data_IF_034119066580
#
_entry.id   IF_034119066580
#
_cell.length_a   1.000
_cell.length_b   1.000
_cell.length_c   1.000
_cell.angle_alpha   90.00
_cell.angle_beta   90.00
_cell.angle_gamma   90.00
#
_symmetry.space_group_name_H-M   'P 1'
#
loop_
_entity.id
_entity.type
_entity.pdbx_description
1 polymer ?
#
# COMPACT_ATOMS: atom_id res chain seq x y z
N UNK A 1 -0.93 1.74 -13.53
CA UNK A 1 -0.15 1.46 -12.48
C UNK A 1 0.87 2.34 -12.48
N UNK A 2 1.85 1.87 -11.16
CA UNK A 2 2.52 3.31 -10.18
C UNK A 2 3.87 2.07 -10.64
N UNK A 3 4.82 2.94 -11.19
CA UNK A 3 6.11 2.15 -10.97
C UNK A 3 7.33 3.45 -11.17
N UNK A 4 7.71 2.92 -9.54
CA UNK A 4 8.86 4.22 -9.60
C UNK A 4 8.30 5.40 -9.30
N UNK A 5 7.40 5.66 -8.68
CA UNK A 5 6.42 6.70 -8.88
C UNK A 5 6.00 7.48 -10.13
N UNK A 6 6.26 6.87 -11.51
CA UNK A 6 5.54 7.05 -12.40
C UNK A 6 4.00 6.37 -12.51
N UNK A 7 2.87 7.45 -13.00
CA UNK A 7 1.98 6.60 -13.79
C UNK A 7 1.78 6.43 -14.85
N UNK A 8 1.28 5.63 -15.70
CA UNK A 8 1.33 5.13 -16.78
C UNK A 8 -0.07 3.56 -16.77
N UNK A 9 -0.23 3.42 -18.00
CA UNK A 9 -0.97 2.38 -18.37
C UNK A 9 0.05 1.24 -18.08
N UNK A 10 -0.37 0.45 -18.02
CA UNK A 10 0.18 -1.49 -18.12
C UNK A 10 0.24 -1.65 -19.83
N UNK A 11 1.01 -2.80 -19.84
CA UNK A 11 1.39 -2.81 -21.24
C UNK A 11 0.31 -4.23 -22.44
N UNK A 12 -0.30 -4.73 -20.97
CA UNK A 12 -1.36 -5.55 -21.40
C UNK A 12 -3.02 -5.07 -22.25
N UNK A 13 -3.73 -6.23 -21.78
CA UNK A 13 -5.13 -5.95 -22.51
C UNK A 13 -5.82 -4.69 -21.40
N UNK A 14 -6.84 -3.91 -21.67
CA UNK A 14 -7.79 -3.00 -21.49
C UNK A 14 -8.75 -3.90 -20.41
N UNK A 15 -8.90 -3.78 -19.37
CA UNK A 15 -9.94 -3.78 -18.02
C UNK A 15 -10.69 -2.76 -17.89
N UNK A 16 -11.88 -3.43 -17.96
CA UNK A 16 -13.12 -1.81 -17.56
C UNK A 16 -13.27 -2.21 -15.95
N UNK A 17 -13.21 -1.63 -14.95
CA UNK A 17 -13.71 -1.62 -13.76
C UNK A 17 -15.37 -1.12 -13.53
N UNK A 18 -15.94 -1.87 -13.33
CA UNK A 18 -17.52 -1.70 -13.12
C UNK A 18 -17.79 -1.35 -11.84
N UNK A 19 -19.35 -0.46 -11.88
CA UNK A 19 -20.17 -0.54 -10.51
C UNK A 19 -21.05 -1.96 -10.33
N UNK A 20 -20.64 -2.52 -9.36
CA UNK A 20 -20.66 -4.12 -9.12
C UNK A 20 -22.81 -4.04 -9.59
N UNK A 21 -23.31 -3.10 -8.87
CA UNK A 21 -24.81 -3.13 -8.73
C UNK A 21 -24.96 -2.15 -9.62
N UNK A 22 -24.44 -2.12 -10.91
CA UNK A 22 -24.84 -1.75 -11.95
C UNK A 22 -23.75 -1.56 -13.16
N UNK A 23 -23.64 -2.74 -13.93
CA UNK A 23 -22.13 -3.51 -14.69
C UNK A 23 -22.16 -2.53 -15.38
N UNK A 24 -23.18 -2.11 -15.92
CA UNK A 24 -23.32 -1.37 -17.55
C UNK A 24 -22.70 0.43 -17.38
N UNK A 25 -22.56 0.58 -15.93
CA UNK A 25 -21.49 2.01 -15.67
C UNK A 25 -20.29 1.40 -15.09
N UNK A 26 -18.56 2.25 -15.91
CA UNK A 26 -17.34 1.88 -15.89
C UNK A 26 -17.29 3.23 -15.04
N UNK A 27 -16.59 2.41 -14.19
CA UNK A 27 -15.88 3.49 -12.83
C UNK A 27 -14.32 3.79 -13.45
N UNK A 28 -13.68 3.04 -14.36
CA UNK A 28 -12.12 3.61 -14.90
C UNK A 28 -11.68 2.28 -15.56
N UNK A 29 -10.79 2.44 -16.20
CA UNK A 29 -10.11 1.28 -16.86
C UNK A 29 -8.69 1.33 -16.39
N UNK A 30 -7.93 -0.20 -16.16
CA UNK A 30 -6.54 -0.17 -16.25
C UNK A 30 -5.83 -1.20 -17.40
N UNK A 31 -4.61 -1.12 -17.95
CA UNK A 31 -4.66 -2.04 -18.35
C UNK A 31 -3.76 -3.39 -17.55
N UNK A 32 -3.50 -4.27 -18.02
CA UNK A 32 -3.13 -5.62 -17.01
C UNK A 32 -1.95 -5.73 -17.35
N UNK A 33 -1.19 -5.73 -15.92
CA UNK A 33 0.24 -5.81 -16.18
C UNK A 33 1.28 -6.92 -16.84
N UNK A 34 2.00 -6.90 -17.65
CA UNK A 34 3.15 -7.89 -18.11
C UNK A 34 4.28 -7.98 -17.96
N UNK A 35 4.93 -9.07 -18.05
CA UNK A 35 5.81 -9.74 -17.13
C UNK A 35 6.73 -8.43 -17.45
N UNK A 36 6.97 -7.66 -18.24
CA UNK A 36 8.12 -6.92 -18.14
C UNK A 36 7.62 -5.76 -17.14
N UNK A 37 6.33 -4.95 -16.60
CA UNK A 37 5.89 -4.16 -16.27
C UNK A 37 6.03 -4.77 -14.72
N UNK A 38 5.84 -6.08 -14.57
CA UNK A 38 6.53 -6.39 -13.22
C UNK A 38 7.81 -7.07 -12.96
N UNK A 39 8.92 -6.75 -14.12
CA UNK A 39 10.30 -6.62 -14.08
C UNK A 39 10.68 -5.34 -13.66
N UNK A 40 9.75 -4.41 -14.39
CA UNK A 40 10.42 -2.91 -14.31
C UNK A 40 9.97 -2.42 -12.48
N UNK A 41 8.81 -3.03 -11.90
CA UNK A 41 8.57 -3.11 -10.92
C UNK A 41 9.13 -3.43 -9.50
N UNK A 42 9.46 -4.67 -9.94
CA UNK A 42 10.90 -5.26 -9.30
C UNK A 42 12.06 -4.49 -8.88
N UNK A 43 12.74 -4.12 -10.21
CA UNK A 43 13.51 -2.96 -10.17
C UNK A 43 13.85 -1.75 -9.52
N UNK A 44 12.35 -1.39 -9.76
CA UNK A 44 12.36 0.15 -8.88
C UNK A 44 12.03 0.10 -7.23
N UNK A 45 11.28 -1.34 -7.08
CA UNK A 45 11.64 -1.66 -5.70
C UNK A 45 13.22 -1.67 -5.06
N UNK A 46 13.79 -2.23 -5.95
CA UNK A 46 14.89 -2.77 -5.24
C UNK A 46 15.78 -1.64 -5.40
N UNK A 47 15.45 -0.75 -6.14
CA UNK A 47 16.50 0.74 -6.59
C UNK A 47 15.71 1.98 -5.19
N UNK A 48 15.03 1.89 -5.01
CA UNK A 48 14.15 2.53 -3.83
C UNK A 48 14.95 1.97 -2.13
N UNK A 49 15.08 0.75 -2.35
CA UNK A 49 15.36 0.41 -1.29
C UNK A 49 16.70 1.15 -0.01
N UNK A 50 17.52 1.04 -0.88
CA UNK A 50 18.86 1.47 0.14
C UNK A 50 18.12 3.04 0.67
N UNK A 51 17.71 3.94 0.17
CA UNK A 51 17.08 5.21 0.65
C UNK A 51 16.11 5.07 1.37
N UNK A 52 15.36 4.02 1.52
CA UNK A 52 14.14 3.70 2.12
C UNK A 52 14.31 2.77 3.67
N UNK A 53 15.45 2.39 3.43
CA UNK A 53 15.81 1.48 4.27
C UNK A 53 16.76 2.71 5.46
N UNK A 54 17.36 3.56 4.69
CA UNK A 54 18.55 4.60 5.26
C UNK A 54 17.63 5.76 6.35
N UNK A 55 16.56 5.74 5.97
CA UNK A 55 15.49 6.64 7.03
C UNK A 55 15.83 6.64 8.43
N UNK A 56 15.36 7.26 9.14
CA UNK A 56 15.29 6.50 10.63
C UNK A 56 13.43 6.49 10.46
N UNK A 57 13.17 5.47 11.58
CA UNK A 57 12.20 4.80 11.83
C UNK A 57 11.40 5.78 12.00
N UNK A 58 11.21 6.78 12.93
CA UNK A 58 10.21 7.89 12.86
C UNK A 58 9.99 8.81 11.29
N UNK A 59 10.98 8.43 10.57
CA UNK A 59 10.38 9.22 8.71
C UNK A 59 9.68 8.47 8.45
N UNK A 60 9.71 7.21 8.29
CA UNK A 60 8.98 6.16 7.91
C UNK A 60 7.52 6.32 8.08
N UNK A 61 7.37 6.13 9.71
CA UNK A 61 5.97 6.32 9.97
C UNK A 61 5.65 7.49 10.35
N UNK A 62 5.84 8.72 10.12
CA UNK A 62 5.44 9.70 9.99
C UNK A 62 4.46 9.93 8.29
N UNK A 63 5.23 8.93 7.38
CA UNK A 63 4.79 8.74 5.95
C UNK A 63 2.89 8.45 6.38
N UNK A 64 2.71 7.53 6.81
CA UNK A 64 1.60 6.39 7.30
C UNK A 64 0.86 7.66 8.18
N UNK A 65 1.39 7.97 9.18
CA UNK A 65 0.78 9.01 10.15
C UNK A 65 0.08 10.13 9.31
N UNK A 66 1.16 10.70 8.84
CA UNK A 66 -0.02 11.60 7.48
C UNK A 66 -1.07 11.77 6.50
N UNK A 67 -0.60 9.86 5.85
CA UNK A 67 -1.47 9.16 5.30
C UNK A 67 -2.98 8.94 6.19
N UNK A 68 -2.31 8.97 7.25
CA UNK A 68 -3.87 8.49 8.06
C UNK A 68 -4.82 9.86 8.52
N UNK A 69 -3.88 10.76 8.71
CA UNK A 69 -4.72 12.27 8.90
C UNK A 69 -5.25 12.27 7.41
N UNK A 70 -4.62 12.34 6.13
CA UNK A 70 -5.83 12.69 4.95
C UNK A 70 -6.43 11.93 4.63
N UNK A 71 -6.54 10.59 5.48
CA UNK A 71 -7.84 9.52 5.28
C UNK A 71 -8.86 9.81 5.94
N UNK A 72 -8.18 10.52 7.27
CA UNK A 72 -9.48 10.57 8.59
C UNK A 72 -10.02 12.28 8.04
N UNK A 73 -9.39 13.02 7.09
CA UNK A 73 -10.06 14.66 6.88
C UNK A 73 -10.31 14.62 4.99
N UNK A 74 -9.37 15.26 4.40
CA UNK A 74 -9.65 15.28 3.15
C UNK A 74 -9.78 14.32 2.03
N UNK A 75 -9.46 13.08 2.47
CA UNK A 75 -9.43 11.94 1.35
C UNK A 75 -10.81 10.96 1.71
N UNK A 76 -11.39 11.48 3.13
CA UNK A 76 -12.06 10.31 3.43
C UNK A 76 -13.32 10.18 2.48
N UNK A 77 -13.93 11.07 1.81
CA UNK A 77 -15.27 10.41 1.34
C UNK A 77 -14.74 10.29 -0.18
N UNK A 78 -13.73 11.00 -0.34
CA UNK A 78 -13.24 10.29 -1.92
C UNK A 78 -12.68 8.77 -1.69
N UNK A 79 -12.49 8.38 -0.80
CA UNK A 79 -12.11 7.20 -0.67
C UNK A 79 -12.72 6.33 -0.32
N UNK A 80 -13.80 6.48 0.77
CA UNK A 80 -15.35 5.84 1.27
C UNK A 80 -16.26 5.74 -0.22
N UNK A 81 -16.03 6.92 -1.18
CA UNK A 81 -17.28 6.64 -2.35
C UNK A 81 -16.04 5.61 -3.11
N UNK A 82 -14.92 5.99 -3.72
CA UNK A 82 -14.54 4.48 -4.83
C UNK A 82 -14.64 3.47 -4.20
N UNK A 83 -14.75 2.91 -2.73
CA UNK A 83 -14.95 1.66 -2.41
C UNK A 83 -16.34 1.24 -2.62
N UNK A 84 -17.36 2.19 -2.00
CA UNK A 84 -18.67 1.95 -2.31
C UNK A 84 -19.39 1.76 -3.90
N UNK A 85 -18.55 2.68 -4.86
CA UNK A 85 -18.72 2.32 -6.12
C UNK A 85 -17.78 1.14 -6.84
N UNK A 86 -16.93 0.70 -6.42
CA UNK A 86 -15.91 -0.05 -6.79
C UNK A 86 -16.36 -1.37 -6.51
N UNK A 87 -16.90 -1.46 -5.08
CA UNK A 87 -17.01 -2.40 -4.28
C UNK A 87 -18.37 -3.66 -4.21
N UNK A 88 -18.95 -2.47 -4.43
CA UNK A 88 -20.81 -2.22 -4.03
C UNK A 88 -21.33 -2.18 -2.57
N UNK A 89 -20.17 -1.63 -1.41
CA UNK A 89 -20.41 -1.51 -0.29
C UNK A 89 -21.59 -0.17 -0.37
N UNK A 90 -22.08 -0.25 0.96
CA UNK A 90 -23.16 1.00 1.87
C UNK A 90 -22.10 1.77 2.01
N UNK A 91 -22.60 2.99 2.24
CA UNK A 91 -21.85 4.18 2.74
C UNK A 91 -21.47 3.04 4.23
N UNK A 92 -21.95 2.92 5.32
CA UNK A 92 -21.68 2.33 6.37
C UNK A 92 -20.59 1.35 6.19
N UNK A 93 -20.87 0.40 5.44
CA UNK A 93 -19.86 -0.17 4.99
C UNK A 93 -18.62 -0.09 4.56
N UNK A 94 -18.60 1.08 3.77
CA UNK A 94 -17.25 1.25 2.88
C UNK A 94 -16.68 2.18 4.25
N UNK A 95 -17.66 2.89 5.09
CA UNK A 95 -17.26 3.65 6.04
C UNK A 95 -15.90 3.01 7.67
N UNK A 96 -16.53 1.98 7.67
CA UNK A 96 -16.03 0.84 8.63
C UNK A 96 -14.64 0.42 8.32
N UNK A 97 -14.66 -0.24 7.27
CA UNK A 97 -13.84 -0.09 6.27
C UNK A 97 -12.28 0.69 5.87
N UNK A 98 -13.01 1.15 4.64
CA UNK A 98 -12.10 2.23 3.99
C UNK A 98 -11.01 3.12 4.49
N UNK A 99 -12.28 4.29 5.22
CA UNK A 99 -11.41 5.17 6.40
C UNK A 99 -11.08 4.61 7.80
N UNK A 100 -12.09 4.20 8.47
CA UNK A 100 -11.91 3.83 9.90
C UNK A 100 -10.99 2.90 9.97
N UNK A 101 -10.73 1.46 9.96
CA UNK A 101 -10.10 0.77 9.48
C UNK A 101 -8.77 0.73 8.80
N UNK A 102 -8.60 1.27 8.15
CA UNK A 102 -7.39 1.53 7.50
C UNK A 102 -6.68 2.77 7.68
N UNK A 103 -6.90 3.84 8.76
CA UNK A 103 -6.41 4.78 9.84
C UNK A 103 -6.29 4.00 10.97
N UNK A 104 -6.91 3.41 11.76
CA UNK A 104 -6.66 2.29 12.62
C UNK A 104 -5.40 1.50 12.22
N UNK A 105 -5.03 0.71 11.31
CA UNK A 105 -4.31 0.41 10.92
C UNK A 105 -2.93 1.21 10.68
N UNK A 106 -2.85 2.09 9.94
CA UNK A 106 -1.77 3.17 9.82
C UNK A 106 -1.31 3.82 10.72
N UNK A 107 -2.10 4.21 12.21
CA UNK A 107 -1.58 4.77 13.26
C UNK A 107 -1.42 3.43 14.35
N UNK A 108 -2.19 2.56 14.33
CA UNK A 108 -1.45 1.32 15.66
C UNK A 108 -0.57 0.64 14.82
N UNK A 109 -0.08 0.34 13.30
CA UNK A 109 0.62 -0.16 13.03
C UNK A 109 1.96 0.37 13.18
N UNK A 110 2.14 1.59 13.64
CA UNK A 110 3.09 2.72 14.24
C UNK A 110 3.43 2.57 15.58
N UNK A 111 2.82 2.61 16.01
CA UNK A 111 2.32 2.02 17.65
C UNK A 111 3.08 0.59 17.94
N UNK A 112 2.78 0.07 17.46
CA UNK A 112 3.17 -1.26 17.15
C UNK A 112 4.77 -1.69 17.25
N UNK A 113 4.65 -1.21 15.77
CA UNK A 113 6.59 -1.06 14.93
C UNK A 113 7.48 -0.14 16.03
N UNK A 114 6.73 0.65 16.75
CA UNK A 114 7.82 1.34 18.07
C UNK A 114 8.08 0.59 19.31
N UNK A 115 6.86 -0.16 19.59
CA UNK A 115 7.16 -0.67 20.69
C UNK A 115 7.96 -2.07 20.32
N UNK A 116 7.92 -3.13 19.45
CA UNK A 116 8.84 -3.66 18.96
C UNK A 116 10.37 -3.75 18.96
N UNK A 117 10.17 -2.10 18.12
CA UNK A 117 11.57 -1.68 18.65
C UNK A 117 12.29 -1.38 19.69
N UNK A 118 11.27 -1.13 21.02
CA UNK A 118 11.68 -0.78 21.76
C UNK A 118 12.11 -2.14 23.03
N UNK A 119 11.77 -3.11 22.14
CA UNK A 119 11.78 -4.42 23.23
C UNK A 119 13.83 -5.10 22.92
N UNK A 120 14.73 -5.15 24.05
CA UNK A 120 16.11 -5.02 23.70
C UNK A 120 16.12 -6.10 25.03
N UNK A 121 17.59 -6.47 25.08
CA UNK A 121 18.38 -7.65 26.08
C UNK A 121 18.51 -7.33 26.78
N UNK A 122 18.77 -8.10 28.10
CA UNK A 122 19.48 -7.78 29.22
C UNK A 122 20.55 -7.74 29.09
N UNK A 123 21.86 -6.88 29.49
CA UNK A 123 22.97 -6.28 29.43
C UNK A 123 23.48 -7.01 31.01
N UNK A 124 24.56 -7.92 30.95
CA UNK A 124 25.63 -8.47 32.23
C UNK A 124 26.51 -7.33 32.15
N UNK A 125 26.71 -7.48 33.39
CA UNK A 125 27.53 -6.40 34.00
C UNK A 125 29.36 -6.79 33.06
N UNK A 126 29.70 -5.64 32.31
CA UNK A 126 30.71 -5.79 31.16
C UNK A 126 30.30 -5.61 29.83
N UNK A 127 29.50 -6.33 29.61
CA UNK A 127 28.18 -6.47 28.60
C UNK A 127 27.23 -5.25 28.13
N UNK A 128 27.48 -4.83 26.71
CA UNK A 128 26.51 -4.15 26.02
C UNK A 128 25.39 -4.75 24.98
N UNK A 129 24.30 -5.26 24.99
CA UNK A 129 23.67 -6.38 24.19
C UNK A 129 23.09 -5.24 23.91
N UNK A 130 22.23 -5.78 22.42
CA UNK A 130 21.69 -4.48 21.63
C UNK A 130 20.58 -5.74 20.46
N UNK A 131 19.65 -5.16 20.36
CA UNK A 131 18.79 -5.83 19.56
C UNK A 131 18.37 -5.03 17.82
N UNK A 132 18.67 -5.48 16.79
CA UNK A 132 18.43 -4.41 15.79
C UNK A 132 17.87 -5.41 14.97
N UNK A 133 16.54 -4.69 14.61
CA UNK A 133 15.46 -5.29 13.67
C UNK A 133 15.48 -4.52 12.36
N UNK A 134 16.34 -5.47 11.47
CA UNK A 134 16.30 -5.20 10.23
C UNK A 134 15.58 -5.75 9.58
N UNK A 135 15.36 -4.59 7.89
CA UNK A 135 14.35 -4.75 6.81
C UNK A 135 14.82 -6.03 6.33
N UNK A 136 13.80 -6.85 5.56
CA UNK A 136 13.93 -7.72 4.67
C UNK A 136 14.98 -7.62 3.79
N UNK A 137 15.33 -8.71 3.48
CA UNK A 137 16.32 -8.63 1.61
C UNK A 137 15.57 -8.70 0.83
N UNK A 138 15.93 -7.55 -0.63
CA UNK A 138 14.83 -7.78 -1.39
C UNK A 138 13.37 -6.66 -1.20
N UNK A 139 12.53 -7.83 -1.63
CA UNK A 139 11.31 -6.99 -2.29
C UNK A 139 10.52 -8.02 -1.54
N UNK A 140 9.01 -7.08 -0.80
CA UNK A 140 7.74 -7.61 -0.38
C UNK A 140 6.49 -7.90 -1.34
N UNK A 141 5.76 -8.72 -1.67
CA UNK A 141 5.11 -9.13 -2.69
C UNK A 141 3.71 -8.61 -2.66
N UNK A 142 2.96 -7.75 -2.14
CA UNK A 142 1.58 -7.82 -1.79
C UNK A 142 0.31 -7.98 -2.65
N UNK A 143 -0.56 -9.29 -2.50
CA UNK A 143 -1.69 -9.12 -3.43
C UNK A 143 -3.01 -9.45 -2.57
N UNK A 144 -3.55 -8.84 -2.61
CA UNK A 144 -4.76 -8.07 -2.02
C UNK A 144 -6.19 -8.23 -2.85
N UNK A 145 -7.06 -8.70 -1.32
CA UNK A 145 -8.64 -9.36 -2.11
C UNK A 145 -9.41 -8.27 -2.43
N UNK A 146 -10.10 -8.33 -3.03
CA UNK A 146 -11.65 -7.37 -3.01
C UNK A 146 -12.13 -6.83 -2.37
N UNK A 147 -12.40 -7.49 -0.57
CA UNK A 147 -13.91 -7.20 0.14
C UNK A 147 -13.24 -6.28 0.79
N UNK A 148 -12.16 -5.64 1.39
CA UNK A 148 -11.48 -4.69 1.82
C UNK A 148 -10.68 -3.83 1.55
N UNK A 149 -10.79 -2.76 1.36
CA UNK A 149 -10.32 -1.47 1.15
C UNK A 149 -9.15 -1.30 1.79
N UNK A 150 -9.27 -1.37 3.67
CA UNK A 150 -8.65 -1.24 4.44
C UNK A 150 -7.41 -2.80 4.63
N UNK A 151 -7.94 -3.70 3.97
CA UNK A 151 -6.81 -5.17 3.73
C UNK A 151 -5.51 -4.65 2.85
N UNK A 152 -6.70 -4.13 1.84
CA UNK A 152 -5.39 -3.25 0.29
C UNK A 152 -4.75 -2.32 0.56
N UNK A 153 -4.88 -1.55 1.39
CA UNK A 153 -3.81 -0.66 2.05
C UNK A 153 -3.14 -0.56 2.94
N UNK A 154 -3.00 -1.88 3.68
CA UNK A 154 -2.37 -2.31 4.97
C UNK A 154 -0.97 -3.24 4.27
N UNK A 155 -1.58 -4.28 3.47
CA UNK A 155 -0.85 -5.41 3.23
C UNK A 155 0.27 -4.63 2.51
N UNK A 156 0.26 -3.74 1.65
CA UNK A 156 1.60 -3.37 1.05
C UNK A 156 2.56 -2.06 2.56
N UNK A 157 1.48 -1.22 2.93
CA UNK A 157 2.19 -0.28 4.01
C UNK A 157 2.63 -1.18 4.87
N UNK A 158 2.59 -1.69 5.58
CA UNK A 158 2.69 -2.55 6.88
C UNK A 158 4.47 -3.04 6.61
N UNK A 159 4.54 -3.91 5.88
CA UNK A 159 6.47 -3.99 5.29
C UNK A 159 6.87 -3.03 5.12
N UNK A 160 6.57 -2.04 4.54
CA UNK A 160 6.71 -0.89 4.05
C UNK A 160 6.95 -0.06 4.92
N UNK A 161 6.60 0.32 6.34
CA UNK A 161 6.63 0.51 7.49
C UNK A 161 8.06 0.26 8.21
N UNK A 162 8.22 -1.35 8.28
CA UNK A 162 9.62 -1.74 8.81
C UNK A 162 10.94 -1.59 7.82
N UNK A 163 10.49 -0.95 6.16
CA UNK A 163 11.98 -0.49 5.56
C UNK A 163 11.53 -1.72 4.62
N UNK A 164 10.76 -2.33 4.69
CA UNK A 164 11.01 -2.99 2.97
C UNK A 164 10.42 -1.88 1.77
N UNK A 165 10.47 -2.62 0.64
CA UNK A 165 9.95 -2.37 -0.91
C UNK A 165 8.51 -2.99 -1.39
N UNK A 166 8.01 -2.90 -1.73
CA UNK A 166 6.84 -3.77 -2.16
C UNK A 166 6.17 -3.53 -3.45
N UNK A 167 5.96 -4.51 -3.95
CA UNK A 167 5.41 -4.48 -5.21
C UNK A 167 3.65 -5.22 -5.31
N UNK A 168 2.64 -4.15 -5.49
CA UNK A 168 1.23 -4.57 -4.93
C UNK A 168 0.48 -4.87 -6.02
N UNK A 169 -0.29 -6.09 -6.30
CA UNK A 169 -1.48 -6.30 -7.17
C UNK A 169 -2.38 -6.06 -6.23
N UNK A 170 -3.39 -5.24 -6.35
CA UNK A 170 -4.81 -5.11 -6.16
C UNK A 170 -5.84 -5.94 -7.03
N UNK A 171 -6.47 -6.19 -6.09
CA UNK A 171 -7.74 -7.29 -6.47
C UNK A 171 -8.12 -6.43 -8.28
N UNK A 172 -8.56 -6.90 -9.52
CA UNK A 172 -9.34 -5.98 -10.50
C UNK A 172 -10.47 -4.88 -9.72
N UNK A 173 -11.43 -5.66 -8.93
CA UNK A 173 -12.56 -4.93 -9.14
C UNK A 173 -12.62 -3.76 -7.80
N UNK A 174 -11.29 -3.84 -6.92
CA UNK A 174 -11.11 -2.89 -5.91
C UNK A 174 -10.01 -2.38 -6.98
N UNK A 175 -9.60 -1.96 -7.71
CA UNK A 175 -8.31 -1.22 -8.50
C UNK A 175 -8.66 0.41 -8.51
N UNK A 176 -9.92 0.60 -8.55
CA UNK A 176 -10.50 2.66 -8.06
C UNK A 176 -10.11 2.85 -6.90
N UNK A 177 -10.18 1.90 -5.83
CA UNK A 177 -9.96 2.31 -4.32
C UNK A 177 -8.51 2.82 -4.31
N UNK A 178 -7.62 1.08 -4.68
CA UNK A 178 -6.36 1.16 -4.56
C UNK A 178 -5.66 2.50 -5.40
N UNK A 179 -6.05 2.95 -6.65
CA UNK A 179 -5.30 3.76 -7.21
C UNK A 179 -5.81 5.23 -6.20
N UNK A 180 -6.81 5.20 -5.59
CA UNK A 180 -6.89 6.18 -4.54
C UNK A 180 -6.21 6.81 -3.57
N UNK A 181 -5.96 5.08 -2.70
CA UNK A 181 -4.99 5.13 -2.08
C UNK A 181 -3.29 4.93 -2.65
N UNK A 182 -3.18 4.83 -3.13
CA UNK A 182 -1.75 4.95 -4.24
C UNK A 182 -1.18 6.26 -4.32
N UNK A 183 -2.59 7.24 -4.89
CA UNK A 183 -2.00 8.96 -5.06
C UNK A 183 -1.91 9.59 -3.15
N UNK A 184 -2.84 8.97 -2.45
CA UNK A 184 -3.29 9.32 -1.36
C UNK A 184 -1.86 8.75 -0.31
N UNK A 185 -1.01 8.10 -0.81
CA UNK A 185 0.49 7.74 -0.12
C UNK A 185 1.53 8.71 -0.67
N UNK A 186 1.57 8.56 -2.02
CA UNK A 186 2.00 9.54 -2.69
C UNK A 186 2.23 11.24 -1.81
N UNK A 187 1.20 12.04 -2.04
CA UNK A 187 0.76 12.85 -1.31
C UNK A 187 0.98 13.15 0.71
N UNK A 188 0.84 12.01 1.21
CA UNK A 188 1.49 11.96 2.51
C UNK A 188 3.27 11.72 2.27
N UNK A 189 4.08 11.72 0.71
CA UNK A 189 5.28 11.72 1.13
C UNK A 189 5.93 10.39 0.49
N UNK A 190 5.37 9.59 0.52
CA UNK A 190 5.54 8.08 0.43
C UNK A 190 6.65 8.30 -0.51
N UNK A 191 8.13 7.53 -0.56
CA UNK A 191 8.97 7.69 -1.56
C UNK A 191 8.48 6.94 -3.25
N UNK A 192 9.06 7.37 -4.27
CA UNK A 192 9.35 6.82 -5.33
C UNK A 192 9.85 5.44 -5.24
N UNK A 193 9.11 4.53 -5.62
CA UNK A 193 9.35 3.08 -6.06
C UNK A 193 9.50 2.25 -4.26
N UNK A 194 8.72 2.72 -3.30
CA UNK A 194 8.79 1.70 -2.09
C UNK A 194 7.63 0.93 -2.10
N UNK A 195 6.36 1.40 -2.87
CA UNK A 195 5.31 0.39 -3.05
C UNK A 195 5.58 1.37 -4.52
N UNK A 196 4.94 -0.11 -5.34
CA UNK A 196 4.56 -0.10 -6.55
C UNK A 196 3.47 -0.91 -7.05
N UNK A 197 2.52 -0.24 -7.55
CA UNK A 197 1.21 -1.02 -7.69
C UNK A 197 1.00 -1.27 -9.21
N UNK A 198 0.80 -3.06 -9.25
CA UNK A 198 0.88 -3.19 -10.95
C UNK A 198 -1.10 -3.93 -10.92
N UNK A 199 -1.95 -2.95 -11.23
CA UNK A 199 -3.18 -3.73 -11.42
C UNK A 199 -2.98 -4.97 -12.74
N UNK A 200 -4.31 -5.75 -12.03
CA UNK A 200 -4.04 -7.46 -12.83
C UNK A 200 -4.62 -8.39 -12.99
N UNK A 201 -4.74 -9.30 -13.15
CA UNK A 201 -5.22 -10.50 -13.02
C UNK A 201 -4.12 -11.43 -12.32
N UNK A 202 -3.08 -10.96 -12.06
CA UNK A 202 -2.11 -11.42 -11.42
C UNK A 202 -1.03 -12.92 -12.04
N UNK A 203 -1.55 -13.05 -13.65
CA UNK A 203 -0.79 -14.21 -13.95
C UNK A 203 0.64 -13.91 -14.16
N UNK A 204 0.52 -13.00 -14.73
CA UNK A 204 2.35 -12.08 -15.33
C UNK A 204 2.82 -11.85 -14.33
N UNK A 205 2.40 -11.59 -12.71
CA UNK A 205 3.01 -10.71 -11.84
C UNK A 205 3.17 -12.11 -10.79
N UNK A 206 2.70 -12.99 -10.70
CA UNK A 206 3.10 -14.38 -9.84
C UNK A 206 3.82 -15.21 -10.59
#
# INVERSE_FOLDING_TARGET
QTIGGVQSAGGGARVDVVQPHRHGAVLGSFAGATQADARAAVAAAKAAAPGWQALSFDDRAAVLLKAADLLAGPWRERVAAATMLGQSKTAQQAEIDSPCELVDFWRFNVAFARGILAEQPVSSAGVWNRLDHRPLDGFVYAVTPFNFTAIAGNLPTAPALMGNTVVWKPSPTQTVAAWHLMRLLEEAGLPPGVINMLPGDGIAVS
#
